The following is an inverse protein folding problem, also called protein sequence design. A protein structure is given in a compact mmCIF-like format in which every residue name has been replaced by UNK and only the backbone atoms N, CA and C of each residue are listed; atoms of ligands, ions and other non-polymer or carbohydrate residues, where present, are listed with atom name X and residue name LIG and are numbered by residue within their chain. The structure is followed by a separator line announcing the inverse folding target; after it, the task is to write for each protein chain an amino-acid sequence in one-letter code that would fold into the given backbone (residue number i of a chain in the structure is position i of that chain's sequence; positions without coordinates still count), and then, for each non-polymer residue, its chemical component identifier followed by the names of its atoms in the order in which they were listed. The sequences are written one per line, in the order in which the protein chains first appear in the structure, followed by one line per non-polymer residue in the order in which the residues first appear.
data_IF_626091396897
#
_entry.id   IF_626091396897
#
_cell.length_a   1.000
_cell.length_b   1.000
_cell.length_c   1.000
_cell.angle_alpha   90.00
_cell.angle_beta   90.00
_cell.angle_gamma   90.00
#
_symmetry.space_group_name_H-M   'P 1'
#
loop_
_entity.id
_entity.type
_entity.pdbx_description
1 polymer ?
#
# COMPACT_ATOMS: atom_id res chain seq x y z
N UNK A 1 -11.31 -6.64 -10.19
CA UNK A 1 -11.81 -5.51 -9.72
C UNK A 1 -11.94 -4.38 -11.05
N UNK A 2 -10.67 -4.50 -11.09
CA UNK A 2 -10.59 -2.95 -12.54
C UNK A 2 -11.13 -3.34 -13.92
N UNK A 3 -11.31 -4.56 -13.76
CA UNK A 3 -12.33 -5.40 -15.47
C UNK A 3 -13.64 -5.02 -15.21
N UNK A 4 -14.13 -4.99 -13.85
CA UNK A 4 -15.37 -4.49 -13.95
C UNK A 4 -15.80 -2.76 -14.19
N UNK A 5 -14.93 -2.28 -13.63
CA UNK A 5 -15.18 -0.68 -13.48
C UNK A 5 -14.60 -0.54 -14.90
N UNK A 6 -13.56 -0.97 -15.47
CA UNK A 6 -13.46 -0.77 -17.13
C UNK A 6 -14.44 -0.79 -18.23
N UNK A 7 -15.52 -1.83 -17.48
CA UNK A 7 -17.16 -2.81 -18.24
C UNK A 7 -18.06 -1.77 -18.23
N UNK A 8 -17.82 -0.74 -16.69
CA UNK A 8 -18.67 0.03 -16.42
C UNK A 8 -18.69 1.75 -16.87
N UNK A 9 -17.59 2.02 -17.44
CA UNK A 9 -17.15 3.04 -18.19
C UNK A 9 -16.10 3.48 -19.09
N UNK A 10 -16.09 4.40 -20.56
CA UNK A 10 -14.88 3.95 -21.31
C UNK A 10 -13.83 5.22 -20.76
N UNK A 11 -14.10 5.97 -20.28
CA UNK A 11 -13.39 6.77 -19.47
C UNK A 11 -11.77 5.81 -18.93
N UNK A 12 -12.68 5.15 -17.78
CA UNK A 12 -11.72 4.42 -17.38
C UNK A 12 -11.12 3.28 -17.44
N UNK A 13 -11.43 2.51 -19.22
CA UNK A 13 -10.20 2.33 -19.95
C UNK A 13 -9.31 2.86 -20.24
N UNK A 14 -9.53 4.48 -20.73
CA UNK A 14 -9.04 5.30 -21.51
C UNK A 14 -7.88 5.70 -20.06
N UNK A 15 -7.82 5.89 -18.94
CA UNK A 15 -7.47 6.02 -17.64
C UNK A 15 -6.59 4.33 -17.97
N UNK A 16 -7.01 3.50 -17.79
CA UNK A 16 -5.55 2.22 -17.95
C UNK A 16 -4.93 1.74 -18.73
N UNK A 17 -5.71 2.38 -20.09
CA UNK A 17 -4.52 2.19 -21.16
C UNK A 17 -3.30 3.55 -21.21
N UNK A 18 -3.55 4.29 -20.49
CA UNK A 18 -2.95 5.65 -20.25
C UNK A 18 -1.81 4.87 -19.20
N UNK A 19 -1.94 4.82 -18.47
CA UNK A 19 -1.30 3.65 -17.47
C UNK A 19 -0.62 2.69 -17.55
N UNK A 20 -0.95 1.73 -18.63
CA UNK A 20 0.31 0.79 -19.28
C UNK A 20 1.22 1.03 -20.12
N UNK A 21 0.86 2.50 -20.89
CA UNK A 21 1.93 3.09 -21.34
C UNK A 21 2.69 3.46 -21.24
N UNK A 22 2.59 4.53 -19.79
CA UNK A 22 3.69 4.94 -18.74
C UNK A 22 4.31 4.14 -18.29
N UNK A 23 3.79 2.64 -17.65
CA UNK A 23 4.61 1.61 -17.12
C UNK A 23 5.09 0.38 -18.18
N UNK A 24 4.80 0.11 -19.72
CA UNK A 24 4.93 -0.18 -20.48
C UNK A 24 4.71 -1.71 -20.12
N UNK A 25 3.29 -1.95 -19.83
CA UNK A 25 3.13 -3.01 -19.35
C UNK A 25 1.50 -2.84 -19.72
N UNK A 26 0.88 -4.59 -20.43
CA UNK A 26 -0.54 -4.24 -20.53
C UNK A 26 -1.42 -4.33 -18.73
N UNK A 27 -1.44 -3.30 -18.56
CA UNK A 27 -2.37 -3.47 -17.12
C UNK A 27 -3.93 -3.76 -17.37
N UNK A 28 -4.38 -3.97 -18.21
CA UNK A 28 -5.74 -4.14 -18.62
C UNK A 28 -5.78 -5.72 -18.80
N UNK A 29 -4.75 -6.62 -19.54
CA UNK A 29 -4.87 -7.76 -19.60
C UNK A 29 -4.07 -8.59 -18.25
N UNK A 30 -3.29 -7.68 -17.48
CA UNK A 30 -2.78 -7.65 -16.02
C UNK A 30 -3.70 -8.08 -14.86
N UNK A 31 -4.86 -6.96 -14.80
CA UNK A 31 -6.00 -7.44 -13.86
C UNK A 31 -7.01 -7.79 -14.38
N UNK A 32 -7.38 -9.25 -15.14
CA UNK A 32 -8.32 -9.30 -15.46
C UNK A 32 -8.61 -10.67 -14.21
N UNK A 33 -10.02 -10.99 -14.29
CA UNK A 33 -10.38 -12.20 -13.54
C UNK A 33 -9.50 -13.24 -14.07
N UNK A 34 -9.84 -13.91 -14.75
CA UNK A 34 -8.49 -15.20 -15.43
C UNK A 34 -6.97 -14.94 -14.94
N UNK A 35 -6.22 -13.63 -14.62
CA UNK A 35 -4.83 -13.99 -14.65
C UNK A 35 -4.80 -14.13 -12.89
N UNK A 36 -4.34 -15.63 -12.77
CA UNK A 36 -3.93 -16.05 -11.14
C UNK A 36 -2.72 -15.47 -10.71
N UNK A 37 -1.74 -15.21 -11.41
CA UNK A 37 -0.98 -13.87 -10.91
C UNK A 37 -1.04 -12.38 -10.87
N UNK A 38 -2.37 -12.04 -10.51
CA UNK A 38 -2.62 -10.47 -10.66
C UNK A 38 -2.03 -9.99 -9.62
N UNK A 39 -1.63 -10.58 -8.24
CA UNK A 39 -1.30 -10.34 -7.34
C UNK A 39 -0.11 -11.14 -6.58
N UNK A 40 0.59 -11.22 -7.45
CA UNK A 40 1.68 -12.75 -7.05
C UNK A 40 2.59 -11.58 -6.45
N UNK A 41 3.03 -10.38 -6.88
CA UNK A 41 3.78 -9.53 -5.88
C UNK A 41 3.28 -8.10 -5.27
N UNK A 42 3.99 -7.77 -4.70
CA UNK A 42 3.81 -6.36 -4.18
C UNK A 42 3.68 -4.99 -4.70
N UNK A 43 4.25 -4.96 -5.89
CA UNK A 43 4.56 -4.29 -7.18
C UNK A 43 2.93 -4.47 -7.50
N UNK A 44 2.33 -5.78 -7.74
CA UNK A 44 1.25 -5.58 -8.32
C UNK A 44 0.06 -5.38 -7.84
N UNK A 45 0.30 -5.93 -6.47
CA UNK A 45 -0.80 -5.60 -5.25
C UNK A 45 -0.63 -3.66 -5.33
N UNK A 46 0.28 -3.12 -5.00
CA UNK A 46 0.46 -2.08 -5.33
C UNK A 46 -0.35 -0.75 -6.34
N UNK A 47 0.19 -1.53 -8.06
CA UNK A 47 -0.57 -1.00 -9.00
C UNK A 47 -1.87 -0.93 -9.21
N UNK A 48 -2.29 -2.27 -8.51
CA UNK A 48 -3.60 -2.50 -8.92
C UNK A 48 -4.41 -1.88 -7.74
N UNK A 49 -4.26 -1.74 -6.63
CA UNK A 49 -4.92 -1.08 -5.50
C UNK A 49 -5.18 0.76 -6.10
N UNK A 50 -3.89 1.33 -6.03
CA UNK A 50 -3.82 2.41 -6.87
C UNK A 50 -4.62 3.01 -8.10
N UNK A 51 -4.88 1.79 -8.87
CA UNK A 51 -5.73 2.17 -9.95
C UNK A 51 -6.58 2.05 -9.77
N UNK A 52 -7.33 1.17 -8.95
CA UNK A 52 -8.79 0.65 -8.33
C UNK A 52 -9.25 2.13 -7.39
N UNK A 53 -8.33 2.52 -7.08
CA UNK A 53 -8.88 3.87 -6.41
C UNK A 53 -9.40 4.75 -7.28
N UNK A 54 -8.02 4.93 -8.14
CA UNK A 54 -8.17 6.42 -8.96
C UNK A 54 -9.17 6.29 -9.53
N UNK A 55 -9.52 5.17 -10.00
CA UNK A 55 -10.90 4.73 -11.46
C UNK A 55 -12.20 5.81 -10.39
N UNK A 56 -12.24 4.72 -9.00
CA UNK A 56 -13.18 4.97 -8.63
C UNK A 56 -13.77 6.93 -8.40
N UNK A 57 -12.10 7.40 -7.49
CA UNK A 57 -12.41 9.09 -7.73
C UNK A 57 -12.41 9.90 -8.60
N UNK A 58 -12.31 9.31 -10.01
CA UNK A 58 -12.65 9.97 -10.82
C UNK A 58 -14.56 9.32 -11.36
N UNK A 59 -14.87 8.62 -11.18
CA UNK A 59 -16.20 8.21 -11.14
C UNK A 59 -17.18 9.21 -10.17
N UNK A 60 -16.70 9.24 -8.57
CA UNK A 60 -16.99 9.67 -7.71
C UNK A 60 -17.22 11.59 -8.12
N UNK A 61 -16.32 11.75 -8.74
CA UNK A 61 -16.01 13.25 -9.43
C UNK A 61 -16.39 13.62 -10.67
N UNK A 62 -16.91 12.79 -11.54
CA UNK A 62 -17.44 12.71 -12.55
C UNK A 62 -19.33 12.58 -12.14
N UNK A 63 -19.89 11.96 -11.24
CA UNK A 63 -20.79 12.20 -10.77
C UNK A 63 -20.91 13.35 -10.03
N UNK A 64 -20.27 14.30 -9.80
CA UNK A 64 -20.68 15.77 -8.82
C UNK A 64 -20.34 15.21 -7.40
N UNK A 65 -19.76 13.87 -6.67
CA UNK A 65 -19.49 14.27 -5.63
C UNK A 65 -18.18 14.54 -5.04
N UNK A 66 -18.21 15.39 -4.43
CA UNK A 66 -17.04 15.77 -3.51
C UNK A 66 -16.62 15.84 -1.67
N UNK A 67 -16.07 16.17 -1.47
CA UNK A 67 -15.58 15.58 -0.49
C UNK A 67 -14.72 16.91 0.31
N UNK A 68 -15.21 17.27 1.43
CA UNK A 68 -15.19 18.13 2.14
C UNK A 68 -13.28 18.37 2.70
N UNK A 69 -13.24 17.13 3.27
CA UNK A 69 -12.10 16.61 3.98
C UNK A 69 -11.54 15.32 3.05
N UNK A 70 -10.96 15.25 2.20
CA UNK A 70 -10.17 14.51 2.29
C UNK A 70 -9.29 13.76 2.28
N UNK A 71 -8.40 12.10 2.69
CA UNK A 71 -7.71 11.78 3.39
C UNK A 71 -7.32 10.47 3.02
N UNK A 72 -6.12 10.16 2.80
CA UNK A 72 -5.48 9.19 2.40
C UNK A 72 -4.48 8.15 3.31
N UNK A 73 -4.99 6.73 3.42
CA UNK A 73 -3.71 6.10 4.34
C UNK A 73 -2.89 4.98 3.60
N UNK A 74 -1.49 5.56 4.14
CA UNK A 74 -0.25 4.52 3.38
C UNK A 74 -1.03 4.70 1.98
N UNK A 75 -0.62 3.78 1.23
CA UNK A 75 -0.94 3.85 -0.53
C UNK A 75 -1.74 4.40 -0.77
N UNK A 76 -2.92 4.91 -0.32
CA UNK A 76 -4.20 5.83 -0.31
C UNK A 76 -3.88 7.29 -0.36
N UNK A 77 -2.86 7.35 0.54
CA UNK A 77 -2.42 8.91 0.18
C UNK A 77 -1.57 9.27 -1.00
N UNK A 78 -1.34 8.48 -2.08
CA UNK A 78 -0.70 9.36 -3.22
C UNK A 78 -2.15 9.44 -4.13
N UNK A 79 -3.31 9.40 -3.91
CA UNK A 79 -4.92 9.14 -4.79
C UNK A 79 -5.28 10.89 -4.03
N UNK A 80 -5.15 10.46 -2.85
CA UNK A 80 -5.18 12.07 -2.02
C UNK A 80 -4.60 12.95 -2.66
N UNK A 81 -3.19 13.05 -2.60
CA UNK A 81 -2.44 13.59 -3.63
C UNK A 81 -2.79 14.50 -4.97
N UNK A 82 -3.55 13.02 -5.57
CA UNK A 82 -3.90 13.70 -6.87
C UNK A 82 -5.21 14.55 -6.60
N UNK A 83 -5.83 13.89 -6.34
CA UNK A 83 -7.25 14.64 -6.13
C UNK A 83 -7.32 16.15 -5.39
N UNK A 84 -6.51 16.48 -4.61
CA UNK A 84 -5.83 17.69 -4.14
C UNK A 84 -5.33 18.20 -5.06
N UNK A 85 -4.75 17.95 -6.37
CA UNK A 85 -3.94 18.27 -7.28
C UNK A 85 -2.63 18.93 -6.59
N UNK A 86 -1.87 17.79 -5.47
CA UNK A 86 -0.48 18.47 -5.19
C UNK A 86 0.25 17.11 -6.11
N UNK A 87 0.00 16.30 -6.77
CA UNK A 87 0.67 14.98 -7.63
C UNK A 87 0.20 14.97 -8.92
N UNK A 88 0.14 14.55 -9.78
CA UNK A 88 -0.05 14.14 -11.40
C UNK A 88 -0.36 12.95 -11.00
N UNK A 89 -1.58 12.25 -11.54
CA UNK A 89 -1.43 10.82 -11.93
C UNK A 89 -0.22 10.33 -12.78
N UNK A 90 0.56 10.84 -13.14
CA UNK A 90 1.93 10.11 -14.05
C UNK A 90 2.94 9.77 -13.18
N UNK A 91 3.32 10.99 -12.43
CA UNK A 91 4.45 11.12 -10.85
C UNK A 91 4.18 9.76 -10.07
N UNK A 92 2.43 9.82 -9.32
CA UNK A 92 2.07 9.01 -8.21
C UNK A 92 2.25 7.54 -9.37
N UNK A 93 2.06 7.27 -10.19
CA UNK A 93 1.88 5.71 -10.82
C UNK A 93 3.60 5.82 -10.91
N UNK A 94 4.13 6.37 -11.34
CA UNK A 94 5.48 5.77 -11.35
C UNK A 94 6.61 6.08 -10.06
N UNK A 95 5.88 6.35 -8.77
CA UNK A 95 6.47 6.70 -7.70
C UNK A 95 5.96 4.81 -6.99
N UNK A 96 4.36 5.06 -7.33
CA UNK A 96 3.89 3.61 -6.87
C UNK A 96 4.62 2.33 -7.12
N UNK A 97 5.08 2.09 -8.40
CA UNK A 97 5.56 1.44 -9.36
C UNK A 97 7.12 0.70 -8.67
N UNK A 98 7.63 1.86 -8.37
CA UNK A 98 9.12 2.00 -7.52
C UNK A 98 8.96 1.69 -6.06
N UNK A 99 7.82 1.71 -5.52
CA UNK A 99 7.76 1.45 -4.27
C UNK A 99 7.57 0.16 -4.11
N UNK A 100 6.56 -0.46 -5.27
CA UNK A 100 6.21 -1.60 -5.50
C UNK A 100 7.60 -2.44 -5.69
N UNK A 101 8.33 -2.49 -6.33
CA UNK A 101 9.63 -3.10 -6.54
C UNK A 101 9.95 -3.01 -5.14
N UNK A 102 10.55 -2.01 -4.70
CA UNK A 102 11.31 -1.63 -3.65
C UNK A 102 10.69 -2.29 -2.88
N UNK A 103 9.60 -2.71 -2.23
CA UNK A 103 8.69 -3.92 -1.09
C UNK A 103 9.30 -5.24 -1.41
N UNK A 104 9.27 -5.31 -2.65
CA UNK A 104 9.09 -6.67 -3.33
C UNK A 104 11.51 -7.24 -3.05
N UNK A 105 12.24 -6.21 -3.27
CA UNK A 105 13.60 -6.44 -2.92
C UNK A 105 13.66 -6.13 -1.39
N UNK A 106 12.98 -5.63 -0.60
CA UNK A 106 12.90 -5.15 0.69
C UNK A 106 13.29 -6.63 1.52
N UNK A 107 13.77 -6.31 2.92
CA UNK A 107 14.06 -7.39 3.65
C UNK A 107 13.01 -7.97 4.52
N UNK A 108 13.13 -9.19 4.16
CA UNK A 108 11.70 -10.01 4.93
C UNK A 108 11.59 -9.70 6.42
N UNK A 109 10.25 -9.33 6.72
CA UNK A 109 9.44 -9.80 7.67
C UNK A 109 7.65 -9.92 7.94
N UNK A 110 7.33 -9.99 9.21
CA UNK A 110 6.02 -10.30 9.08
C UNK A 110 5.05 -9.14 9.45
N UNK A 111 4.07 -8.88 9.74
CA UNK A 111 3.28 -7.43 10.23
C UNK A 111 2.18 -8.31 10.57
N UNK A 112 1.98 -8.15 12.30
CA UNK A 112 0.87 -9.20 13.16
C UNK A 112 -0.18 -7.54 13.83
N UNK A 113 -1.18 -7.90 13.53
CA UNK A 113 -2.36 -6.46 13.85
C UNK A 113 -2.66 -6.99 15.43
N UNK A 114 -2.40 -6.40 16.42
CA UNK A 114 -2.68 -6.95 17.89
C UNK A 114 -3.67 -6.07 18.45
N UNK A 115 -4.64 -6.65 19.14
CA UNK A 115 -5.86 -6.20 19.87
C UNK A 115 -5.25 -5.14 20.83
N UNK A 116 -6.12 -3.97 21.67
CA UNK A 116 -5.57 -2.76 21.94
C UNK A 116 -4.90 -2.66 23.04
N UNK A 117 -3.28 -2.94 23.29
CA UNK A 117 -2.80 -2.69 24.30
C UNK A 117 -2.03 -1.29 24.17
N UNK A 118 -1.34 -0.66 25.44
CA UNK A 118 -0.93 0.37 25.56
C UNK A 118 0.57 0.11 24.89
N UNK A 119 0.84 1.80 24.11
CA UNK A 119 2.08 1.60 23.18
C UNK A 119 2.83 1.12 24.66
N UNK A 120 3.44 2.14 25.72
CA UNK A 120 4.24 1.43 26.70
C UNK A 120 4.45 -0.20 26.93
N UNK A 121 3.51 -0.77 27.20
CA UNK A 121 2.69 -2.29 26.78
C UNK A 121 3.83 -2.90 25.80
N UNK A 122 3.47 -2.78 24.63
CA UNK A 122 3.89 -2.94 23.41
C UNK A 122 5.60 -3.45 23.69
N UNK A 123 6.01 -1.89 23.51
CA UNK A 123 7.42 -1.48 23.98
C UNK A 123 8.35 -2.06 25.21
N UNK A 124 7.63 -2.84 26.45
CA UNK A 124 8.33 -3.04 27.36
C UNK A 124 8.42 -4.50 27.27
N UNK A 125 7.34 -5.36 26.13
CA UNK A 125 7.79 -6.72 25.81
C UNK A 125 8.43 -6.76 24.29
N UNK A 126 8.38 -6.05 23.96
CA UNK A 126 9.52 -5.46 23.07
C UNK A 126 11.16 -5.82 23.65
N UNK A 127 11.51 -4.67 24.35
CA UNK A 127 12.51 -4.75 25.78
C UNK A 127 12.54 -5.86 26.03
N UNK A 128 12.16 -6.43 27.04
CA UNK A 128 11.90 -7.57 28.10
C UNK A 128 12.18 -9.08 27.20
N UNK A 129 12.15 -9.00 26.00
CA UNK A 129 12.28 -10.07 25.03
C UNK A 129 13.85 -10.51 24.56
N UNK A 130 14.24 -9.41 24.49
CA UNK A 130 16.03 -9.65 24.29
C UNK A 130 16.12 -10.28 22.33
N UNK A 131 14.91 -9.59 21.97
CA UNK A 131 15.19 -10.63 20.70
C UNK A 131 16.23 -9.83 19.54
N UNK A 132 17.02 -11.01 18.96
CA UNK A 132 17.80 -10.75 17.72
C UNK A 132 17.54 -10.25 16.83
N UNK A 133 16.62 -8.84 16.46
CA UNK A 133 15.94 -8.37 15.28
C UNK A 133 15.39 -7.11 15.99
N UNK A 134 14.84 -6.36 14.79
CA UNK A 134 13.89 -4.96 14.89
C UNK A 134 12.42 -5.18 15.51
N UNK A 135 11.61 -4.70 16.19
CA UNK A 135 10.43 -4.74 16.18
C UNK A 135 9.83 -3.74 16.52
N UNK A 136 8.98 -2.78 15.93
CA UNK A 136 8.20 -1.45 16.21
C UNK A 136 7.01 -1.76 16.01
N UNK A 137 6.64 -0.40 16.14
CA UNK A 137 4.79 0.00 15.71
C UNK A 137 4.88 0.83 14.65
N UNK A 138 4.40 -0.29 13.50
CA UNK A 138 4.69 0.51 12.33
C UNK A 138 3.00 1.56 11.54
N UNK A 139 1.86 1.21 12.19
CA UNK A 139 0.65 1.76 12.04
C UNK A 139 -0.16 2.26 13.47
N UNK A 140 -1.07 3.31 13.80
CA UNK A 140 -1.99 2.76 14.77
C UNK A 140 -2.93 3.82 14.35
N UNK A 141 -4.19 2.75 14.39
CA UNK A 141 -5.11 2.37 13.51
C UNK A 141 -6.39 3.33 14.59
N UNK A 142 -6.66 3.35 15.60
CA UNK A 142 -7.51 3.65 16.40
C UNK A 142 -7.21 3.70 18.08
N UNK A 143 -7.48 5.25 18.56
CA UNK A 143 -7.46 5.03 20.39
C UNK A 143 -8.66 4.27 20.71
N UNK A 144 -7.91 3.20 21.85
CA UNK A 144 -8.87 2.61 22.52
C UNK A 144 -8.75 3.97 23.86
N UNK A 145 -10.41 3.69 24.07
CA UNK A 145 -10.78 5.13 25.09
C UNK A 145 -10.15 5.02 26.69
N UNK A 146 -8.91 4.07 26.82
CA UNK A 146 -8.05 4.45 26.85
C UNK A 146 -6.60 4.01 27.16
N UNK A 147 -6.63 3.82 25.68
CA UNK A 147 -5.17 2.84 25.65
C UNK A 147 -4.93 2.58 23.75
N UNK A 148 -3.72 2.95 23.40
CA UNK A 148 -3.54 3.23 21.95
C UNK A 148 -3.59 2.02 21.11
N UNK A 149 -4.44 1.82 19.92
CA UNK A 149 -4.24 0.62 19.14
C UNK A 149 -3.26 0.72 18.17
N UNK A 150 -1.89 -0.25 18.58
CA UNK A 150 -0.65 -0.43 17.94
C UNK A 150 -1.33 -1.64 17.68
N UNK A 151 -0.55 -1.21 16.02
CA UNK A 151 -0.91 -2.72 14.72
C UNK A 151 0.44 -2.69 14.33
N UNK A 152 1.36 -3.40 14.97
CA UNK A 152 2.45 -3.53 14.03
C UNK A 152 3.71 -5.02 14.78
N UNK A 153 3.50 -5.85 13.63
CA UNK A 153 4.96 -6.61 14.12
C UNK A 153 6.09 -6.65 12.78
N UNK A 154 7.02 -6.09 12.48
CA UNK A 154 7.50 -6.32 11.29
C UNK A 154 9.40 -6.58 11.87
N UNK A 155 9.09 -8.31 12.11
CA UNK A 155 10.18 -9.06 12.25
C UNK A 155 11.25 -8.92 11.20
N UNK A 156 12.51 -7.92 11.25
CA UNK A 156 13.28 -8.33 10.13
C UNK A 156 14.58 -8.98 11.17
N UNK A 157 14.61 -10.07 10.47
CA UNK A 157 15.99 -10.93 10.85
C UNK A 157 17.32 -10.46 9.87
N UNK A 158 18.05 -9.29 10.95
CA UNK A 158 18.87 -8.60 10.33
C UNK A 158 20.18 -9.93 10.44
N UNK A 159 20.29 -10.06 8.97
CA UNK A 159 21.51 -11.31 9.08
C UNK A 159 22.94 -10.86 8.93
N UNK A 160 23.39 -10.42 10.34
CA UNK A 160 24.65 -10.16 10.84
C UNK A 160 25.27 -11.29 10.46
N UNK A 161 25.71 -11.68 9.11
CA UNK A 161 27.26 -12.49 8.66
C UNK A 161 28.21 -12.48 9.80
N UNK A 162 28.15 -13.76 10.22
CA UNK A 162 29.28 -13.69 11.35
C UNK A 162 30.58 -13.89 11.18
N UNK A 163 31.25 -12.52 11.26
CA UNK A 163 33.17 -12.33 10.60
C UNK A 163 33.48 -13.86 11.71
N UNK A 164 33.72 -14.54 10.94
CA UNK A 164 34.70 -15.49 11.57
C UNK A 164 36.26 -14.95 12.29
N UNK A 165 36.45 -14.93 13.20
CA UNK A 165 37.30 -14.54 13.79
C UNK A 165 38.17 -16.09 13.22
N UNK A 166 39.44 -16.01 12.42
CA UNK A 166 40.33 -16.59 12.16
C UNK A 166 41.77 -15.99 12.31
#
# INVERSE_FOLDING_TARGET
MIEKIIAADSDSAATVARASAILGRDLAAHYRAANEAIFACNRDIQIGVFLANHLHLSLLQRAGIRADWPLGLSLGEYNHLIHIGALSFEDALQVIDERGRLYDEGPRGIMVSVFPIEAEMVENVIAALGLSGRVAVGLYKRRASRCSRASATRYTRSSLRSKKRR
#
